data_IF_083818087765
#
_entry.id   IF_083818087765
#
_cell.length_a   1.000
_cell.length_b   1.000
_cell.length_c   1.000
_cell.angle_alpha   90.00
_cell.angle_beta   90.00
_cell.angle_gamma   90.00
#
_symmetry.space_group_name_H-M   'P 1'
#
loop_
_entity.id
_entity.type
_entity.pdbx_description
1 polymer ?
#
# COMPACT_ATOMS: atom_id res chain seq x y z
N UNK A 1 47.97 4.26 -28.28
CA UNK A 1 48.23 3.39 -27.22
C UNK A 1 47.41 4.58 -26.09
N UNK A 2 45.83 4.23 -26.73
CA UNK A 2 44.81 5.15 -25.83
C UNK A 2 44.46 4.69 -24.43
N UNK A 3 44.95 5.93 -23.71
CA UNK A 3 44.51 5.96 -22.19
C UNK A 3 43.36 6.45 -21.90
N UNK A 4 42.73 5.32 -21.56
CA UNK A 4 41.23 5.51 -20.80
C UNK A 4 41.56 5.71 -19.41
N UNK A 5 40.75 7.66 -19.07
CA UNK A 5 40.74 7.95 -17.66
C UNK A 5 39.41 7.32 -17.75
N UNK A 6 39.74 6.46 -16.37
CA UNK A 6 38.27 6.56 -15.99
C UNK A 6 38.07 7.45 -14.87
N UNK A 7 36.46 8.16 -14.95
CA UNK A 7 36.04 9.28 -14.40
C UNK A 7 35.60 8.28 -13.19
N UNK A 8 36.26 8.53 -12.37
CA UNK A 8 35.31 8.42 -10.35
C UNK A 8 34.18 9.46 -10.20
N UNK A 9 32.98 9.12 -10.79
CA UNK A 9 31.85 9.83 -10.01
C UNK A 9 31.69 10.10 -8.40
N UNK A 10 32.27 10.78 -8.16
CA UNK A 10 31.91 10.40 -6.46
C UNK A 10 30.39 11.03 -5.86
N UNK A 11 30.01 10.07 -4.88
CA UNK A 11 28.54 10.50 -4.88
C UNK A 11 28.55 11.11 -3.69
N UNK A 12 28.47 12.07 -3.64
CA UNK A 12 27.62 13.34 -2.43
C UNK A 12 26.00 13.00 -1.91
N UNK A 13 25.75 12.60 -1.19
CA UNK A 13 24.27 12.82 -0.67
C UNK A 13 24.57 14.32 0.33
N UNK A 14 24.00 14.83 -0.10
CA UNK A 14 23.30 16.43 0.31
C UNK A 14 22.67 16.40 1.16
N UNK A 15 22.20 16.46 2.85
CA UNK A 15 21.21 16.58 3.44
C UNK A 15 20.52 18.08 2.78
N UNK A 16 19.53 18.24 2.73
CA UNK A 16 18.03 18.78 2.84
C UNK A 16 18.67 19.79 3.92
N UNK A 17 18.92 21.61 3.96
CA UNK A 17 18.69 22.36 4.75
C UNK A 17 17.22 22.40 5.34
N UNK A 18 17.03 21.69 6.44
CA UNK A 18 15.72 21.81 6.90
C UNK A 18 15.66 23.39 8.07
N UNK A 19 15.25 24.82 7.17
CA UNK A 19 15.07 25.73 7.57
C UNK A 19 13.88 25.90 8.82
N UNK A 20 13.55 25.61 9.61
CA UNK A 20 13.35 25.70 10.82
C UNK A 20 12.44 27.04 11.09
N UNK A 21 11.48 27.60 10.64
CA UNK A 21 10.72 28.44 10.77
C UNK A 21 10.15 28.30 12.66
N UNK A 22 10.89 28.92 13.33
CA UNK A 22 10.16 28.67 14.60
C UNK A 22 8.69 29.82 15.00
N UNK A 23 7.56 29.38 14.32
CA UNK A 23 6.63 30.03 14.61
C UNK A 23 5.98 29.59 15.50
N UNK A 24 5.92 30.90 16.72
CA UNK A 24 5.22 30.53 18.02
C UNK A 24 4.10 30.67 18.17
N UNK A 25 3.08 29.69 18.61
CA UNK A 25 1.68 29.57 19.44
C UNK A 25 0.38 30.25 18.93
N UNK A 26 -0.07 29.35 18.20
CA UNK A 26 -1.64 28.96 18.71
C UNK A 26 -1.88 27.24 18.16
N UNK A 27 -1.81 26.55 18.75
CA UNK A 27 -1.75 24.81 17.97
C UNK A 27 -2.83 24.42 17.69
N UNK A 28 -4.47 25.22 17.81
CA UNK A 28 -5.34 24.75 17.36
C UNK A 28 -5.39 25.85 16.01
N UNK A 29 -5.39 26.91 16.21
CA UNK A 29 -5.32 28.21 14.89
C UNK A 29 -4.34 27.62 13.86
N UNK A 30 -3.24 26.73 14.05
CA UNK A 30 -2.60 26.60 13.06
C UNK A 30 -3.36 24.71 12.12
N UNK A 31 -3.87 24.06 13.05
CA UNK A 31 -3.98 23.09 12.53
C UNK A 31 -5.82 23.23 11.20
N UNK A 32 -6.68 24.51 11.71
CA UNK A 32 -7.71 24.86 10.87
C UNK A 32 -7.13 25.28 9.99
N UNK A 33 -5.67 26.30 10.03
CA UNK A 33 -5.52 26.68 8.64
C UNK A 33 -5.14 25.51 7.66
N UNK A 34 -4.41 25.05 8.55
CA UNK A 34 -3.62 23.37 7.34
C UNK A 34 -4.45 22.90 6.73
N UNK A 35 -5.71 22.55 7.80
CA UNK A 35 -6.88 21.84 7.35
C UNK A 35 -7.27 22.37 5.83
N UNK A 36 -8.10 23.65 6.31
CA UNK A 36 -8.64 24.40 4.84
C UNK A 36 -7.51 24.66 3.88
N UNK A 37 -6.22 24.67 3.96
CA UNK A 37 -5.51 25.06 3.28
C UNK A 37 -5.40 23.70 2.23
N UNK A 38 -5.10 22.28 3.17
CA UNK A 38 -5.53 20.92 2.10
C UNK A 38 -6.72 20.89 1.67
N UNK A 39 -7.73 20.99 2.32
CA UNK A 39 -8.86 20.78 1.39
C UNK A 39 -9.13 21.96 0.33
N UNK A 40 -8.69 22.98 0.32
CA UNK A 40 -8.66 23.99 -0.98
C UNK A 40 -8.18 23.51 -1.93
N UNK A 41 -6.90 23.03 -1.60
CA UNK A 41 -5.91 22.41 -2.71
C UNK A 41 -6.31 21.08 -3.28
N UNK A 42 -6.93 20.28 -2.46
CA UNK A 42 -7.72 18.87 -3.04
C UNK A 42 -8.66 19.67 -4.41
N UNK A 43 -9.80 20.57 -3.61
CA UNK A 43 -11.16 20.83 -4.41
C UNK A 43 -10.07 21.64 -5.83
N UNK A 44 -8.90 22.43 -5.88
CA UNK A 44 -8.00 22.72 -6.64
C UNK A 44 -7.67 21.71 -7.96
N UNK A 45 -7.09 20.61 -7.35
CA UNK A 45 -6.64 19.11 -7.52
C UNK A 45 -7.88 18.17 -8.46
N UNK A 46 -8.86 18.56 -7.82
CA UNK A 46 -9.81 17.95 -8.42
C UNK A 46 -10.63 18.57 -9.02
N UNK A 47 -10.64 19.78 -9.47
CA UNK A 47 -11.39 20.66 -10.43
C UNK A 47 -11.07 20.67 -11.58
N UNK A 48 -9.28 20.82 -11.78
CA UNK A 48 -8.27 20.57 -12.57
C UNK A 48 -8.24 19.37 -13.29
N UNK A 49 -8.58 18.28 -12.50
CA UNK A 49 -8.95 16.77 -13.14
C UNK A 49 -10.06 17.21 -13.98
N UNK A 50 -11.02 17.55 -13.41
CA UNK A 50 -12.46 18.16 -14.33
C UNK A 50 -12.13 18.31 -15.31
N UNK A 51 -12.04 19.36 -15.13
CA UNK A 51 -11.09 20.43 -16.43
C UNK A 51 -10.31 19.68 -17.53
N UNK A 52 -9.50 19.04 -16.97
CA UNK A 52 -8.86 18.40 -18.19
C UNK A 52 -9.94 17.36 -18.76
N UNK A 53 -10.75 16.93 -18.60
CA UNK A 53 -11.80 15.93 -19.11
C UNK A 53 -12.16 17.03 -20.40
N UNK A 54 -12.24 18.09 -20.72
CA UNK A 54 -13.31 18.82 -22.05
C UNK A 54 -12.40 18.97 -22.82
N UNK A 55 -10.97 18.10 -22.94
CA UNK A 55 -9.89 18.02 -23.97
C UNK A 55 -9.55 16.59 -24.00
N UNK A 56 -10.43 15.64 -24.57
CA UNK A 56 -10.62 14.50 -24.91
C UNK A 56 -8.80 13.73 -24.61
N UNK A 57 -8.21 14.39 -25.97
CA UNK A 57 -6.37 14.28 -25.58
C UNK A 57 -5.53 14.38 -24.82
N UNK A 58 -5.83 15.35 -24.63
CA UNK A 58 -4.95 16.12 -23.20
C UNK A 58 -5.34 15.26 -21.83
N UNK A 59 -6.68 14.73 -21.83
CA UNK A 59 -7.45 13.94 -20.96
C UNK A 59 -6.55 12.44 -20.86
N UNK A 60 -6.61 12.10 -21.84
CA UNK A 60 -5.80 10.65 -21.95
C UNK A 60 -4.41 10.71 -21.79
N UNK A 61 -3.47 11.73 -22.28
CA UNK A 61 -2.71 11.97 -22.05
C UNK A 61 -1.71 12.37 -20.46
N UNK A 62 -2.71 12.67 -19.62
CA UNK A 62 -2.71 13.15 -18.25
C UNK A 62 -2.91 11.65 -17.55
N UNK A 63 -3.69 11.23 -18.07
CA UNK A 63 -4.70 9.78 -18.13
C UNK A 63 -3.28 8.74 -17.42
N UNK A 64 -2.55 8.93 -18.91
CA UNK A 64 -1.75 7.59 -19.00
C UNK A 64 -0.43 7.88 -17.88
N UNK A 65 -0.02 9.69 -17.99
CA UNK A 65 0.95 9.88 -17.47
C UNK A 65 1.21 9.87 -15.78
N UNK A 66 0.26 10.43 -15.67
CA UNK A 66 -0.21 10.34 -14.05
C UNK A 66 -0.21 8.93 -13.52
N UNK A 67 1.17 9.39 -12.36
CA UNK A 67 1.22 7.91 -11.28
C UNK A 67 -0.02 7.19 -10.80
N UNK A 68 -0.52 8.41 -10.12
CA UNK A 68 -1.52 7.73 -9.17
C UNK A 68 -2.96 6.77 -9.78
N UNK A 69 -3.17 7.69 -11.11
CA UNK A 69 -4.26 7.05 -12.10
C UNK A 69 -3.83 5.25 -12.22
N UNK A 70 -2.35 5.20 -12.33
CA UNK A 70 -1.91 4.11 -13.42
C UNK A 70 -1.77 3.05 -11.71
N UNK A 71 -1.38 3.77 -10.59
CA UNK A 71 -1.60 2.89 -9.24
C UNK A 71 -3.22 2.37 -8.84
N UNK A 72 -3.98 3.22 -9.49
CA UNK A 72 -5.81 2.76 -9.05
C UNK A 72 -5.87 1.76 -10.15
N UNK A 73 -5.27 2.00 -11.50
CA UNK A 73 -5.66 0.64 -12.10
C UNK A 73 -4.91 -0.55 -11.70
N UNK A 74 -3.49 -0.45 -12.22
CA UNK A 74 -2.88 -1.87 -11.13
C UNK A 74 -3.78 -2.05 -9.93
N UNK A 75 -4.26 -1.70 -9.24
CA UNK A 75 -5.08 -2.09 -7.66
C UNK A 75 -6.15 -2.98 -8.44
N UNK A 76 -6.95 -2.04 -9.28
CA UNK A 76 -8.61 -2.71 -9.70
C UNK A 76 -7.79 -4.08 -10.73
N UNK A 77 -7.20 -4.17 -11.10
CA UNK A 77 -6.65 -5.41 -12.27
C UNK A 77 -6.08 -6.35 -11.01
N UNK A 78 -5.31 -5.63 -10.46
CA UNK A 78 -4.83 -7.36 -9.38
C UNK A 78 -6.23 -8.05 -8.77
N UNK A 79 -7.11 -6.92 -8.07
CA UNK A 79 -8.21 -7.40 -7.56
C UNK A 79 -8.72 -8.03 -8.03
N UNK A 80 -9.28 -7.81 -9.49
CA UNK A 80 -10.01 -8.59 -10.44
C UNK A 80 -9.61 -9.91 -11.29
N UNK A 81 -8.24 -9.59 -11.07
CA UNK A 81 -7.78 -11.06 -11.31
C UNK A 81 -7.40 -11.76 -10.20
N UNK A 82 -7.26 -11.85 -8.82
CA UNK A 82 -7.86 -11.94 -7.25
C UNK A 82 -9.21 -12.64 -7.61
N UNK A 83 -10.02 -11.65 -8.22
CA UNK A 83 -11.64 -12.56 -7.46
C UNK A 83 -11.77 -13.54 -9.19
N UNK A 84 -10.95 -13.78 -10.41
CA UNK A 84 -10.68 -14.59 -11.21
C UNK A 84 -10.31 -15.71 -10.35
N UNK A 85 -9.05 -15.27 -9.89
CA UNK A 85 -8.43 -16.86 -9.01
C UNK A 85 -9.58 -17.43 -8.17
N UNK A 86 -10.21 -16.88 -7.27
CA UNK A 86 -11.09 -17.19 -6.32
C UNK A 86 -12.05 -18.21 -6.70
N UNK A 87 -12.85 -17.56 -8.37
CA UNK A 87 -13.81 -18.42 -8.78
C UNK A 87 -13.33 -19.16 -9.57
N UNK A 88 -12.29 -19.27 -9.63
CA UNK A 88 -11.49 -20.91 -10.83
C UNK A 88 -10.96 -21.93 -9.74
N UNK A 89 -10.73 -21.12 -8.80
CA UNK A 89 -10.48 -21.90 -7.73
C UNK A 89 -11.66 -22.57 -7.07
N UNK A 90 -12.99 -21.83 -6.72
CA UNK A 90 -14.00 -22.70 -6.75
C UNK A 90 -14.55 -23.47 -7.47
N UNK A 91 -14.37 -23.25 -8.69
CA UNK A 91 -15.22 -24.20 -10.16
C UNK A 91 -13.76 -25.59 -9.69
N UNK A 92 -12.38 -25.69 -9.53
CA UNK A 92 -11.99 -26.74 -9.08
C UNK A 92 -12.32 -27.47 -8.08
N UNK A 93 -12.44 -26.32 -7.20
CA UNK A 93 -13.18 -27.52 -5.69
C UNK A 93 -14.31 -28.43 -6.23
N UNK A 94 -15.14 -27.83 -7.30
CA UNK A 94 -16.12 -28.38 -7.64
C UNK A 94 -16.56 -29.32 -7.72
N UNK A 95 -15.28 -29.35 -9.24
CA UNK A 95 -14.40 -30.55 -9.86
C UNK A 95 -14.45 -31.52 -9.25
N UNK A 96 -13.49 -31.12 -7.96
CA UNK A 96 -12.90 -32.28 -7.03
C UNK A 96 -14.00 -33.29 -6.12
N UNK A 97 -14.90 -32.27 -5.62
CA UNK A 97 -16.22 -32.98 -5.25
C UNK A 97 -16.46 -34.03 -5.92
N UNK A 98 -17.01 -33.59 -7.30
CA UNK A 98 -17.56 -34.55 -8.30
C UNK A 98 -16.97 -35.97 -8.27
N UNK A 99 -15.68 -35.75 -8.76
CA UNK A 99 -14.78 -36.90 -8.31
C UNK A 99 -14.56 -38.01 -7.37
N UNK A 100 -14.85 -37.47 -6.40
CA UNK A 100 -15.08 -38.08 -4.76
C UNK A 100 -16.41 -37.72 -3.90
N UNK A 101 -17.22 -38.49 -4.35
CA UNK A 101 -18.55 -37.93 -4.04
C UNK A 101 -18.85 -38.22 -2.38
N UNK A 102 -17.75 -39.29 -2.16
CA UNK A 102 -17.76 -40.08 -0.39
C UNK A 102 -17.30 -39.19 0.51
N UNK A 103 -16.56 -37.92 0.19
CA UNK A 103 -15.99 -36.72 0.91
C UNK A 103 -16.30 -35.59 1.18
N UNK A 104 -17.29 -35.60 2.19
CA UNK A 104 -17.86 -34.07 2.32
C UNK A 104 -16.84 -33.21 3.37
N UNK A 105 -15.64 -32.55 2.82
CA UNK A 105 -15.25 -31.20 3.10
C UNK A 105 -15.69 -30.48 4.49
N UNK A 106 -17.14 -30.38 3.86
CA UNK A 106 -17.84 -29.66 4.63
C UNK A 106 -18.28 -29.82 5.95
N UNK A 107 -18.31 -31.12 6.21
CA UNK A 107 -18.68 -31.61 7.68
C UNK A 107 -17.39 -31.70 8.34
N UNK A 108 -16.30 -31.31 7.80
CA UNK A 108 -14.62 -31.86 8.56
C UNK A 108 -14.15 -30.02 8.79
N UNK A 109 -14.06 -29.43 9.73
CA UNK A 109 -13.30 -28.41 10.14
C UNK A 109 -12.19 -28.83 10.72
N UNK A 110 -10.92 -28.46 10.22
CA UNK A 110 -9.92 -28.72 10.54
C UNK A 110 -9.70 -27.97 12.03
N UNK A 111 -9.18 -28.97 13.61
CA UNK A 111 -8.54 -28.77 14.61
C UNK A 111 -7.66 -27.06 14.78
N UNK A 112 -8.26 -26.22 14.88
CA UNK A 112 -7.25 -24.42 14.63
C UNK A 112 -7.47 -23.84 16.40
N UNK A 113 -6.09 -23.40 16.35
CA UNK A 113 -5.50 -22.71 17.36
C UNK A 113 -6.61 -22.17 18.40
N UNK A 114 -6.99 -21.20 17.48
CA UNK A 114 -8.40 -19.96 17.61
C UNK A 114 -8.90 -20.47 17.76
N UNK A 115 -9.89 -21.81 16.89
CA UNK A 115 -10.93 -22.14 17.13
C UNK A 115 -10.93 -22.72 18.74
N UNK A 116 -10.12 -23.11 19.24
CA UNK A 116 -10.20 -23.96 20.59
C UNK A 116 -10.08 -22.74 21.72
N UNK A 117 -9.77 -21.67 20.98
CA UNK A 117 -9.74 -20.17 22.49
C UNK A 117 -11.31 -19.97 22.39
N UNK A 118 -11.71 -19.26 21.05
CA UNK A 118 -12.92 -18.69 21.16
C UNK A 118 -13.78 -19.84 20.71
N UNK A 119 -15.03 -19.17 20.85
CA UNK A 119 -16.41 -20.02 20.21
C UNK A 119 -16.89 -19.03 19.37
N UNK A 120 -17.95 -19.91 18.29
CA UNK A 120 -18.00 -19.12 16.83
C UNK A 120 -19.13 -18.41 17.28
N UNK A 121 -18.99 -16.76 16.54
CA UNK A 121 -19.84 -15.88 16.45
C UNK A 121 -20.24 -15.94 15.36
N UNK A 122 -21.58 -15.42 14.63
CA UNK A 122 -21.36 -14.77 13.13
C UNK A 122 -22.04 -13.25 13.13
N UNK A 123 -20.95 -13.21 12.70
CA UNK A 123 -20.19 -11.13 12.83
C UNK A 123 -20.14 -11.23 11.50
N UNK A 124 -19.80 -11.66 10.34
CA UNK A 124 -19.67 -11.46 9.05
C UNK A 124 -19.80 -9.97 8.68
N UNK A 125 -20.82 -9.92 8.53
CA UNK A 125 -21.11 -8.55 8.28
C UNK A 125 -20.71 -7.22 9.23
N UNK A 126 -20.30 -7.67 10.30
CA UNK A 126 -19.86 -6.58 11.31
C UNK A 126 -18.10 -6.73 10.52
N UNK A 127 -17.55 -8.04 10.58
CA UNK A 127 -16.24 -7.89 10.11
C UNK A 127 -15.79 -7.37 9.10
N UNK A 128 -16.67 -7.57 8.01
CA UNK A 128 -16.16 -6.37 6.59
C UNK A 128 -16.52 -4.96 6.98
N UNK A 129 -17.50 -4.51 7.55
CA UNK A 129 -17.64 -2.95 8.24
C UNK A 129 -16.33 -2.70 8.94
N UNK A 130 -15.82 -3.44 9.89
CA UNK A 130 -14.94 -3.27 10.68
C UNK A 130 -13.32 -2.74 9.83
N UNK A 131 -13.17 -3.52 8.72
CA UNK A 131 -12.07 -3.20 7.98
C UNK A 131 -12.62 -2.09 7.26
N UNK A 132 -13.66 -1.96 6.54
CA UNK A 132 -13.71 -0.97 5.89
C UNK A 132 -13.91 0.55 6.81
N UNK A 133 -14.29 0.54 8.21
CA UNK A 133 -13.93 1.59 9.24
C UNK A 133 -12.48 1.93 9.18
N UNK A 134 -11.92 1.33 9.64
CA UNK A 134 -10.19 1.63 9.29
C UNK A 134 -9.72 2.28 8.36
N UNK A 135 -10.16 1.66 7.09
CA UNK A 135 -9.92 2.45 5.19
C UNK A 135 -10.29 3.69 5.81
N UNK A 136 -11.39 3.62 6.00
CA UNK A 136 -12.27 5.25 5.68
C UNK A 136 -11.23 6.04 6.87
N UNK A 137 -11.06 5.48 7.59
CA UNK A 137 -10.07 6.69 9.02
C UNK A 137 -8.89 6.38 7.95
N UNK A 138 -8.58 5.62 7.55
CA UNK A 138 -7.01 6.07 6.99
C UNK A 138 -7.17 6.94 5.76
N UNK A 139 -7.88 6.86 4.87
CA UNK A 139 -8.62 7.88 3.89
C UNK A 139 -8.61 9.48 4.74
N UNK A 140 -10.10 9.24 5.19
CA UNK A 140 -9.88 10.89 5.76
C UNK A 140 -8.42 11.49 6.34
N UNK A 141 -7.39 10.18 7.34
CA UNK A 141 -6.75 11.09 7.87
C UNK A 141 -5.43 11.51 6.97
N UNK A 142 -5.11 11.46 5.84
CA UNK A 142 -4.40 11.44 5.04
C UNK A 142 -4.39 12.61 4.06
N UNK A 143 -6.16 12.33 3.45
CA UNK A 143 -6.67 12.92 3.30
C UNK A 143 -6.10 14.52 3.17
N UNK A 144 -6.30 15.10 4.72
CA UNK A 144 -6.23 16.11 5.47
C UNK A 144 -4.76 16.08 5.52
N UNK A 145 -3.67 15.60 4.53
CA UNK A 145 -1.90 15.44 5.09
C UNK A 145 -1.28 16.36 3.84
N UNK A 146 0.03 17.17 4.01
CA UNK A 146 0.81 17.33 2.70
C UNK A 146 0.78 16.45 1.70
N UNK A 147 1.54 15.17 2.50
CA UNK A 147 1.94 13.76 1.71
C UNK A 147 0.76 13.10 1.53
N UNK A 148 -0.33 13.90 1.26
CA UNK A 148 -1.68 12.62 0.55
C UNK A 148 -1.30 11.62 -0.47
N UNK A 149 -1.49 12.52 -1.43
CA UNK A 149 -1.36 11.81 -2.89
C UNK A 149 0.13 10.58 -3.16
N UNK A 150 1.54 11.35 -2.29
CA UNK A 150 2.16 9.96 -1.61
C UNK A 150 2.12 8.94 -1.32
N UNK A 151 1.27 8.77 -0.09
CA UNK A 151 0.69 7.70 0.94
C UNK A 151 -0.02 6.97 0.25
N UNK A 152 -1.59 8.03 -0.62
CA UNK A 152 -2.32 7.06 -1.79
C UNK A 152 -1.69 6.29 -2.34
N UNK A 153 -0.76 6.82 -3.35
CA UNK A 153 0.09 6.25 -4.36
C UNK A 153 0.46 4.70 -3.85
N UNK A 154 0.86 4.71 -2.44
CA UNK A 154 2.44 3.93 -2.11
C UNK A 154 1.00 3.01 -1.59
N UNK A 155 0.24 3.54 -1.00
CA UNK A 155 -1.28 2.33 -0.44
C UNK A 155 -1.65 1.54 -1.43
N UNK A 156 -2.05 2.00 -2.41
CA UNK A 156 -2.84 1.33 -3.54
C UNK A 156 -1.69 0.75 -3.84
N UNK A 157 -0.57 0.71 -4.60
CA UNK A 157 0.70 0.32 -5.25
C UNK A 157 0.70 -1.54 -4.45
N UNK A 158 0.94 -1.22 -3.04
CA UNK A 158 1.01 -2.39 -2.05
C UNK A 158 -0.47 -2.75 -1.91
N UNK A 159 -1.35 -2.56 -1.55
CA UNK A 159 -2.43 -3.49 -2.19
C UNK A 159 -2.39 -4.20 -3.27
N UNK A 160 -2.59 -3.96 -4.93
CA UNK A 160 -2.05 -3.79 -6.05
C UNK A 160 -0.94 -5.47 -5.48
N UNK A 161 0.10 -5.06 -5.27
CA UNK A 161 1.13 -6.76 -4.88
C UNK A 161 0.78 -7.40 -3.88
N UNK A 162 0.01 -6.94 -3.08
CA UNK A 162 -0.84 -7.82 -2.18
C UNK A 162 -2.36 -8.61 -2.35
N UNK A 163 -2.55 -8.35 -3.87
CA UNK A 163 -3.97 -8.94 -4.68
C UNK A 163 -3.31 -10.15 -5.66
N UNK A 164 -1.65 -9.95 -5.90
CA UNK A 164 -1.12 -10.83 -6.48
C UNK A 164 -0.30 -11.26 -5.86
N UNK A 165 0.20 -10.93 -4.72
CA UNK A 165 0.94 -12.61 -3.55
C UNK A 165 -0.26 -13.61 -3.48
N UNK A 166 -1.65 -12.81 -3.35
CA UNK A 166 -3.14 -13.44 -3.09
C UNK A 166 -3.08 -14.44 -3.68
N UNK A 167 -3.40 -14.55 -5.04
CA UNK A 167 -3.43 -14.95 -6.60
C UNK A 167 -2.87 -16.17 -6.55
N UNK A 168 -1.42 -16.04 -5.59
CA UNK A 168 -0.59 -16.99 -5.92
C UNK A 168 -0.61 -18.16 -5.32
N UNK A 169 -1.26 -17.77 -3.73
CA UNK A 169 -1.18 -18.59 -2.70
C UNK A 169 -2.91 -19.21 -3.07
N UNK A 170 -3.55 -18.54 -3.36
CA UNK A 170 -4.97 -19.37 -3.27
C UNK A 170 -5.15 -20.46 -4.32
N UNK A 171 -4.15 -20.49 -5.54
CA UNK A 171 -4.55 -21.91 -6.14
C UNK A 171 -3.19 -22.83 -5.43
N UNK A 172 -2.43 -22.43 -4.52
CA UNK A 172 -1.22 -23.80 -4.01
C UNK A 172 -1.57 -24.78 -3.20
N UNK A 173 -3.24 -24.76 -2.34
CA UNK A 173 -3.73 -25.11 -1.82
C UNK A 173 -5.31 -25.18 -1.54
N UNK A 174 -5.81 -26.67 -1.38
CA UNK A 174 -7.40 -26.88 -1.35
C UNK A 174 -7.47 -27.43 -0.03
N UNK A 175 -7.76 -26.18 0.91
CA UNK A 175 -8.22 -26.85 2.31
C UNK A 175 -10.26 -26.65 2.28
N UNK A 176 -10.61 -27.26 3.07
CA UNK A 176 -12.01 -26.85 3.43
C UNK A 176 -12.31 -25.48 3.96
N UNK A 177 -13.23 -24.78 3.76
CA UNK A 177 -13.60 -23.46 4.28
C UNK A 177 -13.68 -24.03 5.49
N UNK A 178 -13.55 -23.10 6.58
CA UNK A 178 -14.23 -22.90 8.11
C UNK A 178 -15.46 -22.22 8.44
N UNK A 179 -15.79 -21.69 7.37
CA UNK A 179 -16.94 -20.58 6.98
C UNK A 179 -18.72 -21.92 6.82
N UNK A 180 -19.29 -21.76 8.14
CA UNK A 180 -20.15 -22.41 7.60
C UNK A 180 -21.26 -22.18 6.37
N UNK A 181 -20.98 -21.10 5.52
CA UNK A 181 -21.57 -20.58 4.29
C UNK A 181 -21.94 -21.40 3.46
N UNK A 182 -22.89 -21.06 2.70
CA UNK A 182 -22.85 -21.42 1.16
C UNK A 182 -22.27 -20.51 0.10
N UNK A 183 -21.32 -21.26 -0.66
CA UNK A 183 -21.22 -20.04 -1.89
C UNK A 183 -22.31 -19.93 -3.08
N UNK A 184 -22.56 -18.72 -2.63
CA UNK A 184 -23.72 -17.90 -3.95
C UNK A 184 -22.86 -18.19 -5.25
N UNK A 185 -21.59 -18.28 -5.41
CA UNK A 185 -20.98 -17.84 -6.94
C UNK A 185 -21.50 -18.83 -7.63
N UNK A 186 -22.07 -19.01 -8.10
CA UNK A 186 -22.78 -20.43 -9.02
C UNK A 186 -22.87 -20.23 -10.53
N UNK A 187 -22.85 -19.08 -10.84
CA UNK A 187 -22.52 -18.36 -12.72
C UNK A 187 -21.21 -18.51 -13.66
N UNK A 188 -21.15 -17.85 -14.05
CA UNK A 188 -20.08 -17.37 -15.11
C UNK A 188 -18.98 -17.08 -14.45
N UNK A 189 -17.58 -17.36 -14.71
CA UNK A 189 -16.94 -17.26 -13.49
C UNK A 189 -15.96 -16.04 -13.63
N UNK A 190 -16.17 -15.24 -14.63
CA UNK A 190 -15.69 -13.52 -14.90
C UNK A 190 -16.48 -13.15 -14.42
N UNK A 191 -18.10 -12.98 -14.39
CA UNK A 191 -19.29 -12.51 -13.68
C UNK A 191 -19.23 -12.86 -12.18
N UNK A 192 -18.94 -14.15 -11.72
CA UNK A 192 -18.50 -13.96 -10.13
C UNK A 192 -17.68 -13.43 -9.96
N UNK A 193 -16.78 -13.23 -10.88
CA UNK A 193 -15.38 -12.54 -9.95
C UNK A 193 -15.80 -10.60 -10.08
N UNK A 194 -16.35 -10.16 -10.79
CA UNK A 194 -16.84 -9.17 -10.58
C UNK A 194 -17.58 -9.19 -8.99
N UNK A 195 -18.29 -9.47 -8.98
CA UNK A 195 -19.58 -9.92 -7.75
C UNK A 195 -18.76 -9.98 -6.30
N UNK A 196 -17.77 -10.96 -6.47
CA UNK A 196 -17.01 -11.56 -5.22
C UNK A 196 -16.18 -10.33 -5.09
N UNK A 197 -15.62 -9.67 -5.77
CA UNK A 197 -14.25 -8.27 -5.67
C UNK A 197 -15.40 -7.52 -5.48
N UNK A 198 -16.68 -7.67 -5.61
CA UNK A 198 -17.17 -6.37 -4.99
C UNK A 198 -18.23 -6.51 -3.57
N UNK A 199 -17.92 -7.96 -3.19
CA UNK A 199 -18.51 -8.39 -2.34
C UNK A 199 -19.73 -8.41 -2.13
N UNK A 200 -20.63 -8.54 -2.85
CA UNK A 200 -21.87 -9.41 -3.55
C UNK A 200 -22.23 -11.07 -3.26
N UNK A 201 -21.02 -10.98 -3.71
CA UNK A 201 -21.48 -12.98 -3.49
C UNK A 201 -20.25 -13.44 -2.81
N UNK A 202 -20.71 -14.42 -2.30
CA UNK A 202 -19.67 -15.06 -0.91
C UNK A 202 -19.24 -16.71 -1.70
N UNK A 203 -17.57 -16.42 -1.67
CA UNK A 203 -16.85 -17.67 -1.76
C UNK A 203 -16.68 -18.47 -0.74
N UNK A 204 -17.04 -19.86 -0.71
CA UNK A 204 -16.45 -20.56 0.52
C UNK A 204 -15.30 -21.94 -0.20
N UNK A 205 -13.79 -20.75 -0.61
CA UNK A 205 -12.71 -21.72 -1.66
C UNK A 205 -11.83 -21.16 -0.30
N UNK A 206 -11.01 -22.40 -0.37
CA UNK A 206 -9.45 -21.90 0.70
C UNK A 206 -8.90 -20.82 0.49
N UNK A 207 -8.65 -19.35 1.36
CA UNK A 207 -8.23 -18.80 1.41
C UNK A 207 -6.75 -19.02 2.41
N UNK A 208 -5.80 -20.05 2.38
CA UNK A 208 -4.13 -20.06 2.82
C UNK A 208 -4.08 -18.34 3.18
N UNK A 209 -4.24 -17.53 2.41
CA UNK A 209 -4.03 -16.07 2.54
C UNK A 209 -5.21 -15.02 2.70
N UNK A 210 -5.72 -14.89 3.90
CA UNK A 210 -6.45 -13.68 4.25
C UNK A 210 -6.50 -12.23 3.90
N UNK A 211 -7.13 -12.12 2.85
CA UNK A 211 -7.08 -10.79 2.18
C UNK A 211 -7.65 -9.46 3.38
N UNK A 212 -8.40 -9.71 3.77
CA UNK A 212 -8.90 -8.91 5.29
C UNK A 212 -7.76 -9.09 6.35
N UNK A 213 -7.22 -9.66 6.43
CA UNK A 213 -6.19 -9.64 7.30
C UNK A 213 -4.99 -8.92 6.60
N UNK A 214 -4.36 -9.45 5.66
CA UNK A 214 -3.72 -8.31 5.05
C UNK A 214 -3.90 -7.09 4.89
N UNK A 215 -5.45 -6.47 4.05
CA UNK A 215 -5.41 -5.29 4.00
C UNK A 215 -5.35 -4.46 5.49
N UNK A 216 -6.26 -5.36 6.68
CA UNK A 216 -6.12 -4.32 8.13
C UNK A 216 -4.72 -3.96 8.24
N UNK A 217 -3.51 -5.14 8.23
CA UNK A 217 -2.49 -5.10 8.88
C UNK A 217 -1.82 -4.06 7.84
N UNK A 218 -2.12 -4.50 6.69
CA UNK A 218 -1.37 -3.13 5.77
C UNK A 218 -1.97 -1.87 5.88
N UNK A 219 -3.00 -1.31 6.51
CA UNK A 219 -3.60 -0.13 6.74
C UNK A 219 -3.31 0.41 7.90
N UNK A 220 -3.44 -0.56 8.98
CA UNK A 220 -2.84 0.05 10.56
C UNK A 220 -1.22 -0.01 10.27
N UNK A 221 -0.36 -0.07 9.81
CA UNK A 221 1.10 -0.11 9.41
C UNK A 221 0.99 1.08 9.05
N UNK A 222 0.25 1.48 7.67
CA UNK A 222 0.49 3.06 6.86
C UNK A 222 0.10 3.90 8.39
N UNK A 223 -1.00 3.99 9.02
CA UNK A 223 -1.63 4.25 10.04
C UNK A 223 -0.67 4.91 10.83
N UNK A 224 0.11 4.21 11.51
CA UNK A 224 1.33 3.91 12.48
C UNK A 224 2.44 4.69 12.04
N UNK A 225 3.36 4.03 10.55
CA UNK A 225 4.84 4.64 10.11
C UNK A 225 4.22 6.00 9.44
N UNK A 226 3.46 6.62 8.61
CA UNK A 226 3.00 7.95 8.71
C UNK A 226 2.74 8.44 9.34
N UNK A 227 2.42 8.38 10.35
CA UNK A 227 1.82 9.47 11.93
C UNK A 227 2.71 10.09 12.17
N UNK A 228 4.13 9.58 12.27
CA UNK A 228 4.76 10.53 12.32
C UNK A 228 5.82 11.64 11.61
N UNK A 229 5.62 10.87 10.16
CA UNK A 229 5.87 11.88 8.88
C UNK A 229 5.51 12.67 8.54
N UNK A 230 3.75 12.34 8.98
CA UNK A 230 3.04 13.56 8.63
C UNK A 230 1.82 13.83 9.87
N UNK A 231 2.76 14.39 10.87
CA UNK A 231 2.09 15.03 12.10
C UNK A 231 0.79 15.85 11.48
N UNK A 232 -0.25 15.45 12.50
CA UNK A 232 -1.57 16.40 12.34
C UNK A 232 -0.97 17.68 13.50
N UNK A 233 -0.71 17.67 14.22
CA UNK A 233 -0.31 18.39 14.95
C UNK A 233 1.46 18.85 15.41
N UNK A 234 1.40 20.28 15.34
CA UNK A 234 2.86 20.83 15.11
C UNK A 234 3.54 21.05 16.54
N UNK A 235 2.95 21.34 17.45
CA UNK A 235 3.23 20.90 19.31
C UNK A 235 4.27 19.61 19.61
N UNK A 236 5.28 19.65 19.59
CA UNK A 236 6.09 18.26 19.54
C UNK A 236 5.92 17.46 21.00
N UNK A 237 5.51 18.40 22.31
CA UNK A 237 5.12 17.71 23.50
C UNK A 237 3.10 16.87 23.53
N UNK A 238 2.80 18.10 22.90
CA UNK A 238 1.25 17.38 22.25
C UNK A 238 1.19 16.08 21.24
N UNK A 239 2.33 16.50 19.87
CA UNK A 239 2.43 15.55 19.14
C UNK A 239 2.78 14.02 19.69
N UNK A 240 4.18 13.91 20.35
CA UNK A 240 4.80 12.72 21.67
C UNK A 240 3.61 12.23 22.17
N UNK A 241 2.78 12.80 23.27
CA UNK A 241 1.69 12.10 23.98
C UNK A 241 0.35 11.40 23.07
N UNK A 242 0.00 12.15 22.49
CA UNK A 242 -1.00 11.27 21.27
C UNK A 242 -0.92 10.94 19.91
N UNK A 243 0.78 10.71 19.73
CA UNK A 243 1.48 10.10 18.79
C UNK A 243 1.57 8.19 19.61
N UNK A 244 1.60 8.27 20.87
CA UNK A 244 1.67 7.21 21.06
C UNK A 244 0.89 6.57 21.34
N UNK A 245 -0.31 7.17 22.01
CA UNK A 245 -1.53 6.69 22.27
C UNK A 245 -2.33 6.40 21.10
N UNK A 246 -2.36 7.03 20.16
CA UNK A 246 -2.89 6.84 18.52
C UNK A 246 -2.37 5.47 18.04
N UNK A 247 -0.54 5.58 17.98
CA UNK A 247 -0.55 3.97 17.50
C UNK A 247 -0.94 2.96 18.57
N UNK A 248 -0.96 2.79 19.62
CA UNK A 248 -1.32 2.05 20.49
C UNK A 248 -3.25 1.54 20.19
N UNK A 249 -4.00 2.59 20.13
CA UNK A 249 -4.95 2.49 19.62
C UNK A 249 -5.52 1.37 18.04
N UNK A 250 -4.54 2.03 17.44
CA UNK A 250 -4.22 1.80 15.71
C UNK A 250 -4.03 0.26 16.08
N UNK A 251 -2.90 -0.16 17.05
CA UNK A 251 -2.06 -1.74 16.97
C UNK A 251 -3.38 -2.37 17.58
N UNK A 252 -3.87 -2.25 18.81
CA UNK A 252 -5.16 -2.71 19.49
C UNK A 252 -6.29 -3.18 18.18
N UNK A 253 -6.31 -2.33 17.74
CA UNK A 253 -7.41 -1.96 16.47
C UNK A 253 -7.94 -3.43 15.92
N UNK A 254 -6.15 -3.28 14.93
CA UNK A 254 -5.47 -4.49 14.11
C UNK A 254 -5.57 -5.51 15.32
N UNK A 255 -4.92 -5.65 15.68
CA UNK A 255 -5.18 -7.13 16.94
C UNK A 255 -6.46 -7.75 17.19
N UNK A 256 -7.51 -6.94 17.44
CA UNK A 256 -8.57 -7.16 17.34
C UNK A 256 -9.26 -7.98 16.25
N UNK A 257 -8.85 -6.65 14.79
CA UNK A 257 -9.82 -7.33 13.81
C UNK A 257 -8.76 -8.86 13.48
N UNK A 258 -7.97 -9.05 13.91
CA UNK A 258 -7.16 -10.68 13.22
C UNK A 258 -7.89 -11.57 14.12
N UNK A 259 -8.07 -11.24 15.87
CA UNK A 259 -9.15 -12.45 16.42
C UNK A 259 -10.79 -12.79 15.91
N UNK A 260 -10.96 -11.26 15.73
CA UNK A 260 -12.57 -11.26 14.94
C UNK A 260 -13.00 -12.14 13.09
N UNK A 261 -11.66 -12.26 12.76
CA UNK A 261 -11.40 -13.07 11.61
C UNK A 261 -11.90 -14.54 11.83
N UNK A 262 -10.96 -14.83 12.70
CA UNK A 262 -11.39 -16.30 13.56
C UNK A 262 -12.05 -16.96 14.45
N UNK A 263 -12.97 -15.60 14.65
CA UNK A 263 -13.63 -15.85 15.73
C UNK A 263 -15.44 -16.10 14.91
N UNK A 264 -15.29 -15.46 13.51
CA UNK A 264 -16.24 -15.92 12.42
C UNK A 264 -16.24 -16.59 11.96
N UNK A 265 -15.19 -17.29 12.24
CA UNK A 265 -14.60 -18.66 10.91
C UNK A 265 -14.53 -18.64 9.28
N UNK A 266 -14.17 -17.35 9.18
CA UNK A 266 -14.34 -16.97 7.74
C UNK A 266 -12.55 -17.43 7.47
N UNK A 267 -11.98 -17.56 8.14
CA UNK A 267 -10.49 -17.84 7.47
C UNK A 267 -9.68 -18.46 8.87
N UNK A 268 -9.18 -19.95 8.89
CA UNK A 268 -8.02 -20.44 9.68
C UNK A 268 -6.61 -19.75 10.48
N UNK A 269 -6.24 -19.71 11.95
CA UNK A 269 -5.33 -18.91 11.99
C UNK A 269 -4.37 -18.96 11.08
N UNK A 270 -3.97 -20.10 10.44
CA UNK A 270 -2.85 -20.00 9.23
C UNK A 270 -2.90 -18.74 8.18
N UNK A 271 -4.45 -18.71 8.10
CA UNK A 271 -4.87 -17.81 6.96
C UNK A 271 -4.35 -16.27 7.33
N UNK A 272 -4.85 -15.93 8.44
CA UNK A 272 -4.35 -14.60 9.56
C UNK A 272 -2.72 -14.28 9.73
N UNK A 273 -2.01 -15.66 9.82
CA UNK A 273 -0.55 -15.33 10.05
C UNK A 273 -0.27 -15.25 8.98
N UNK A 274 -0.11 -15.86 7.76
CA UNK A 274 0.36 -15.74 6.53
C UNK A 274 -0.16 -14.36 6.16
N UNK A 275 -1.30 -14.01 5.92
CA UNK A 275 -1.87 -12.80 6.02
C UNK A 275 -0.86 -11.62 6.52
N UNK A 276 -1.10 -11.80 7.72
CA UNK A 276 -0.17 -10.47 8.31
C UNK A 276 1.01 -10.26 8.46
N UNK A 277 2.22 -11.92 8.17
CA UNK A 277 3.04 -11.65 7.62
C UNK A 277 3.91 -11.00 6.13
N UNK A 278 2.84 -11.80 5.43
CA UNK A 278 3.30 -11.08 3.75
C UNK A 278 2.35 -9.69 3.88
N UNK A 279 1.74 -8.99 4.31
CA UNK A 279 1.52 -7.65 4.54
C UNK A 279 2.90 -7.12 5.33
N UNK A 280 3.05 -7.23 6.34
CA UNK A 280 4.40 -6.98 6.88
C UNK A 280 5.65 -7.23 6.29
N UNK A 281 5.90 -8.17 5.84
CA UNK A 281 7.20 -8.29 4.84
C UNK A 281 7.19 -7.21 3.14
N UNK A 282 5.81 -7.31 2.62
CA UNK A 282 5.91 -6.83 1.42
C UNK A 282 6.18 -4.74 1.89
N UNK A 283 5.42 -4.72 2.74
CA UNK A 283 5.17 -3.25 3.82
C UNK A 283 7.06 -2.59 4.07
N UNK A 284 7.38 -3.71 4.74
CA UNK A 284 9.45 -3.45 5.29
C UNK A 284 9.75 -3.30 3.99
N UNK A 285 9.62 -4.18 2.99
CA UNK A 285 10.55 -4.45 2.15
C UNK A 285 10.65 -2.82 1.10
N UNK A 286 9.19 -2.74 0.71
CA UNK A 286 9.18 -1.55 0.22
C UNK A 286 9.78 -0.37 0.74
N UNK A 287 9.52 0.07 1.79
CA UNK A 287 9.68 1.21 2.45
C UNK A 287 11.21 1.19 2.97
N UNK A 288 11.79 -0.11 3.40
CA UNK A 288 13.65 -0.46 3.32
C UNK A 288 13.96 0.10 1.86
N UNK A 289 13.06 -0.17 0.58
CA UNK A 289 13.95 -0.13 -0.96
C UNK A 289 13.73 1.20 -1.63
N UNK A 290 12.90 2.13 -1.28
CA UNK A 290 12.54 3.45 -1.91
C UNK A 290 13.64 4.04 -1.89
N UNK A 291 14.24 4.04 -0.90
CA UNK A 291 15.55 5.29 -0.68
C UNK A 291 16.98 4.75 -1.82
N UNK A 292 16.69 3.86 -1.60
CA UNK A 292 17.84 2.69 -2.52
C UNK A 292 17.56 2.92 -4.43
N UNK A 293 16.33 2.65 -4.66
CA UNK A 293 15.58 3.24 -5.86
C UNK A 293 16.57 3.76 -6.75
N UNK A 294 16.97 5.00 -6.51
CA UNK A 294 17.58 5.80 -7.31
C UNK A 294 19.21 5.32 -7.62
N UNK A 295 19.69 4.55 -6.88
CA UNK A 295 20.77 4.18 -7.06
C UNK A 295 21.21 3.00 -8.26
N UNK A 296 20.05 2.07 -8.32
CA UNK A 296 20.34 1.37 -9.87
C UNK A 296 19.67 1.71 -11.09
N UNK A 297 20.02 1.61 -12.40
CA UNK A 297 19.79 2.26 -13.37
C UNK A 297 18.65 0.81 -14.00
N UNK A 298 17.35 0.35 -14.02
CA UNK A 298 16.88 -0.70 -14.25
C UNK A 298 15.74 -0.01 -14.52
N UNK A 299 14.96 -0.99 -15.15
CA UNK A 299 13.08 -0.74 -15.49
C UNK A 299 12.68 -0.66 -14.33
N UNK A 300 12.47 -1.42 -13.34
CA UNK A 300 11.55 -1.29 -12.13
C UNK A 300 11.91 0.19 -11.12
N UNK A 301 13.44 0.09 -11.15
CA UNK A 301 13.56 1.27 -10.48
C UNK A 301 13.32 2.18 -11.05
N UNK A 302 13.36 2.71 -13.18
CA UNK A 302 12.69 3.56 -12.66
C UNK A 302 10.96 3.90 -12.91
N UNK A 303 10.12 3.03 -13.13
CA UNK A 303 8.89 3.01 -12.80
C UNK A 303 8.64 2.92 -11.24
N UNK A 304 9.56 2.36 -10.27
CA UNK A 304 9.49 3.24 -8.76
C UNK A 304 9.92 4.35 -8.69
N UNK A 305 10.86 5.27 -9.07
CA UNK A 305 11.47 6.31 -9.05
C UNK A 305 10.24 7.35 -10.01
N UNK A 306 9.43 7.03 -10.83
CA UNK A 306 8.18 7.30 -11.39
C UNK A 306 7.06 7.44 -10.57
N UNK A 307 6.45 6.51 -9.88
CA UNK A 307 5.99 6.36 -8.95
C UNK A 307 6.00 7.42 -7.49
N UNK A 308 7.56 7.86 -7.40
CA UNK A 308 7.88 8.50 -6.04
C UNK A 308 8.45 9.75 -6.70
N UNK A 309 7.94 10.02 -7.80
CA UNK A 309 8.40 11.71 -7.97
C UNK A 309 8.23 12.28 -7.09
N UNK A 310 7.17 13.12 -6.75
CA UNK A 310 7.06 13.85 -5.44
C UNK A 310 6.90 13.31 -4.29
N UNK A 311 7.72 12.39 -3.79
CA UNK A 311 8.13 12.02 -2.09
C UNK A 311 9.47 12.83 -1.99
N UNK A 312 8.96 13.50 -0.59
CA UNK A 312 9.64 14.55 0.06
C UNK A 312 10.47 13.78 0.98
N UNK A 313 10.26 12.21 1.45
CA UNK A 313 11.10 11.38 2.06
C UNK A 313 11.76 10.76 1.26
N UNK A 314 12.69 10.78 -0.13
CA UNK A 314 13.54 10.28 -1.10
C UNK A 314 14.58 11.11 -1.14
N UNK A 315 15.59 10.76 -0.90
CA UNK A 315 16.64 11.76 -1.20
C UNK A 315 16.98 11.74 -1.96
N UNK A 316 17.34 13.09 -3.21
CA UNK A 316 17.34 13.30 -4.71
C UNK A 316 18.81 13.47 -4.90
N UNK A 317 19.34 12.45 -5.60
CA UNK A 317 20.78 12.17 -6.12
C UNK A 317 20.95 13.26 -6.94
N UNK A 318 21.57 14.11 -6.86
CA UNK A 318 22.01 15.12 -7.89
C UNK A 318 23.85 14.83 -8.34
N UNK A 319 23.52 14.36 -9.82
CA UNK A 319 24.70 14.13 -10.30
C UNK A 319 25.74 15.51 -10.34
N UNK A 320 26.57 15.68 -9.94
CA UNK A 320 27.44 17.17 -9.75
C UNK A 320 28.36 16.61 -10.96
N UNK A 321 27.91 17.06 -12.23
CA UNK A 321 28.88 16.74 -12.79
C UNK A 321 30.64 17.51 -12.34
N UNK A 322 31.34 16.94 -12.40
CA UNK A 322 32.65 17.43 -12.03
C UNK A 322 33.06 18.14 -13.72
N UNK A 323 33.23 19.54 -13.45
CA UNK A 323 33.47 19.95 -14.78
C UNK A 323 34.83 19.90 -14.95
N UNK A 324 35.32 19.36 -16.04
CA UNK A 324 37.17 18.89 -16.26
C UNK A 324 37.74 20.59 -15.82
N UNK A 325 38.38 19.61 -14.73
CA UNK A 325 39.34 20.96 -14.12
C UNK A 325 40.36 21.08 -15.36
N UNK A 326 39.83 22.44 -15.69
CA UNK A 326 40.86 23.50 -16.98
C UNK A 326 41.84 23.56 -16.94
N UNK A 327 43.10 22.74 -16.81
CA UNK A 327 44.49 22.73 -16.74
C UNK A 327 44.85 24.09 -16.38
N UNK A 328 45.08 24.45 -15.65
CA UNK A 328 45.72 25.98 -14.79
C UNK A 328 47.00 25.88 -15.38
N UNK A 329 47.38 25.62 -16.66
CA UNK A 329 49.00 25.35 -17.91
C UNK A 329 49.14 26.89 -17.72
N UNK A 330 48.10 28.02 -18.28
CA UNK A 330 48.35 29.08 -18.70
C UNK A 330 48.25 30.31 -17.66
N UNK A 331 48.42 30.14 -16.28
CA UNK A 331 48.61 30.86 -14.92
C UNK A 331 50.18 30.84 -14.76
N UNK A 332 50.59 29.44 -15.07
CA UNK A 332 52.21 29.31 -14.72
C UNK A 332 53.51 30.08 -15.76
N UNK A 333 52.78 30.43 -16.77
CA UNK A 333 53.87 31.33 -17.62
C UNK A 333 53.69 32.63 -17.70
N UNK A 334 52.72 32.98 -17.00
CA UNK A 334 52.69 34.65 -16.42
C UNK A 334 53.24 35.21 -14.99
N UNK A 335 54.04 34.28 -14.37
CA UNK A 335 54.47 34.76 -13.05
C UNK A 335 55.89 34.50 -13.67
N UNK A 336 56.81 34.48 -14.54
CA UNK A 336 58.55 34.34 -14.89
C UNK A 336 58.50 35.61 -15.67
N UNK A 337 57.95 36.58 -15.63
CA UNK A 337 58.81 37.83 -16.20
C UNK A 337 57.38 38.78 -15.11
N UNK A 338 57.87 39.14 -14.04
CA UNK A 338 58.26 40.81 -13.66
C UNK A 338 59.24 40.32 -12.61
#
# INVERSE_FOLDING_TARGET
>A
MTTHTSTESCLIIQPKDRIITVEDWNGLRSCTYYFWASVKDTFFFVKRLVLSFKHLLQALKTFFTSPIICCFIFMILCGLLNGLSISFAQEFQRQWYRSHPTIHFKEFVLDDLLFSVFSFRDLIGFADKYLGFLVVVMVFRFFLCKGRLIVLRRFVTLMGVMFLMRIICVYMTLLNDPSINYSTATGNPLVESFLISGGIHVSTVDKMFSGHTGSITLTGMFLIYYHDQYPIFHSKRLHYSLSLTFKIIVLLYVACGLCLFTIVRIHYTSDVFVGLILASTIFCLYHSYIPLAQTKNNIFNCILCWIEQDADDIPKIQFIKQEPIQNNTTLLESIEFE
#
